data_IF_628697488568
#
_entry.id   IF_628697488568
#
_cell.length_a   1.000
_cell.length_b   1.000
_cell.length_c   1.000
_cell.angle_alpha   90.00
_cell.angle_beta   90.00
_cell.angle_gamma   90.00
#
_symmetry.space_group_name_H-M   'P 1'
#
loop_
_entity.id
_entity.type
_entity.pdbx_description
1 polymer ?
#
# COMPACT_ATOMS: atom_id res chain seq x y z
N UNK A 1 -23.90 5.25 10.29
CA UNK A 1 -22.63 5.11 10.58
C UNK A 1 -22.02 6.12 11.46
N UNK A 2 -21.58 6.39 12.01
CA UNK A 2 -20.65 7.87 13.18
C UNK A 2 -19.75 8.08 11.55
N UNK A 3 -19.72 9.95 11.49
CA UNK A 3 -18.79 10.46 10.46
C UNK A 3 -17.21 9.66 10.87
N UNK A 4 -16.90 9.34 11.86
CA UNK A 4 -15.16 8.69 11.95
C UNK A 4 -15.44 7.36 11.43
N UNK A 5 -16.63 6.50 11.55
CA UNK A 5 -16.36 5.06 11.11
C UNK A 5 -16.26 5.37 8.99
N UNK A 6 -17.15 6.50 8.77
CA UNK A 6 -17.28 6.11 7.41
C UNK A 6 -15.81 6.77 6.55
N UNK A 7 -15.32 7.98 7.44
CA UNK A 7 -13.71 8.37 6.89
C UNK A 7 -13.05 7.34 7.14
N UNK A 8 -12.86 6.59 8.38
CA UNK A 8 -11.75 5.04 8.42
C UNK A 8 -12.17 4.19 7.80
N UNK A 9 -13.17 3.51 7.22
CA UNK A 9 -13.63 2.74 6.27
C UNK A 9 -13.22 3.31 4.73
N UNK A 10 -13.36 4.57 4.67
CA UNK A 10 -13.59 5.11 3.25
C UNK A 10 -11.85 4.92 2.76
N UNK A 11 -11.02 5.79 3.77
CA UNK A 11 -9.43 5.51 4.03
C UNK A 11 -8.83 4.73 3.53
N UNK A 12 -9.50 3.38 4.26
CA UNK A 12 -9.28 2.00 4.15
C UNK A 12 -9.41 1.25 2.69
N UNK A 13 -10.37 1.62 2.37
CA UNK A 13 -11.05 1.20 0.91
C UNK A 13 -10.54 1.24 -0.22
N UNK A 14 -9.81 2.88 -0.09
CA UNK A 14 -9.18 3.45 -1.09
C UNK A 14 -7.94 3.42 -0.96
N UNK A 15 -7.06 3.00 -0.15
CA UNK A 15 -5.80 2.61 0.00
C UNK A 15 -5.90 1.19 -0.03
N UNK A 16 -6.40 0.16 0.77
CA UNK A 16 -6.21 -1.27 0.18
C UNK A 16 -7.06 -2.25 -0.70
N UNK A 17 -8.21 -1.50 -1.23
CA UNK A 17 -9.02 -1.76 -2.08
C UNK A 17 -8.51 -0.79 -3.70
N UNK A 18 -8.26 0.04 -3.00
CA UNK A 18 -7.39 0.35 -4.60
C UNK A 18 -6.20 0.07 -4.63
N UNK A 19 -5.29 -0.19 -3.68
CA UNK A 19 -3.92 -1.29 -4.28
C UNK A 19 -4.49 -2.46 -4.71
N UNK A 20 -5.58 -3.35 -4.42
CA UNK A 20 -5.83 -4.38 -4.69
C UNK A 20 -6.41 -4.32 -6.45
N UNK A 21 -7.49 -3.32 -6.42
CA UNK A 21 -7.94 -3.42 -8.01
C UNK A 21 -6.65 -2.96 -8.96
N UNK A 22 -5.65 -2.32 -8.18
CA UNK A 22 -4.57 -1.16 -8.78
C UNK A 22 -3.55 -2.82 -9.39
N UNK A 23 -3.11 -3.65 -8.52
CA UNK A 23 -2.66 -4.66 -9.08
C UNK A 23 -2.85 -5.89 -9.33
N UNK A 24 -4.27 -5.79 -9.52
CA UNK A 24 -4.65 -7.17 -10.27
C UNK A 24 -5.07 -7.01 -11.41
N UNK A 25 -5.44 -6.09 -11.74
CA UNK A 25 -6.57 -5.35 -12.82
C UNK A 25 -6.06 -4.06 -13.72
N UNK A 26 -5.65 -3.45 -13.10
CA UNK A 26 -4.77 -2.21 -14.18
C UNK A 26 -3.31 -2.28 -14.63
N UNK A 27 -2.39 -3.21 -13.50
CA UNK A 27 -1.07 -3.31 -13.93
C UNK A 27 -1.03 -4.78 -14.83
N UNK A 28 -1.69 -5.94 -14.88
CA UNK A 28 -2.01 -6.68 -16.26
C UNK A 28 -2.48 -6.09 -17.58
N UNK A 29 -3.77 -5.07 -17.77
CA UNK A 29 -4.45 -4.77 -18.68
C UNK A 29 -3.02 -3.53 -19.29
N UNK A 30 -2.26 -2.99 -18.37
CA UNK A 30 -1.51 -1.45 -18.61
C UNK A 30 -0.23 -2.69 -19.06
N UNK A 31 0.24 -3.65 -18.59
CA UNK A 31 1.46 -4.60 -19.17
C UNK A 31 1.13 -4.90 -20.74
N UNK A 32 -0.19 -5.56 -21.04
CA UNK A 32 -0.77 -5.99 -22.03
C UNK A 32 -0.71 -4.66 -23.36
N UNK A 33 -1.76 -3.61 -22.24
CA UNK A 33 -1.64 -2.75 -23.71
C UNK A 33 -0.55 -1.45 -24.12
N UNK A 34 0.28 -1.40 -23.24
CA UNK A 34 1.57 -0.34 -23.54
C UNK A 34 3.03 -0.97 -23.27
N UNK A 35 2.96 -2.57 -22.52
CA UNK A 35 4.30 -2.70 -22.42
C UNK A 35 4.94 -3.00 -20.91
N UNK A 36 5.51 -3.35 -20.61
CA UNK A 36 5.85 -4.05 -18.86
C UNK A 36 6.57 -2.45 -18.39
N UNK A 37 7.52 -2.38 -19.67
CA UNK A 37 8.42 -1.07 -18.90
C UNK A 37 7.34 -0.06 -18.37
N UNK A 38 6.61 0.56 -19.58
CA UNK A 38 5.75 1.66 -19.50
C UNK A 38 4.99 1.63 -18.56
N UNK A 39 4.26 0.53 -18.46
CA UNK A 39 3.49 0.22 -16.87
C UNK A 39 4.06 0.30 -15.57
N UNK A 40 5.36 -0.19 -15.84
CA UNK A 40 6.06 -0.09 -14.59
C UNK A 40 6.28 1.96 -14.36
N UNK A 41 6.42 2.37 -15.15
CA UNK A 41 6.97 3.58 -14.94
C UNK A 41 5.74 4.51 -14.51
N UNK A 42 3.96 3.92 -14.84
CA UNK A 42 2.82 4.27 -14.30
C UNK A 42 2.83 4.18 -13.08
N UNK A 43 2.91 2.75 -12.67
CA UNK A 43 2.95 2.07 -11.48
C UNK A 43 3.57 3.14 -10.76
N UNK A 44 5.08 3.34 -10.73
CA UNK A 44 5.92 4.32 -10.13
C UNK A 44 5.22 5.44 -9.28
N UNK A 45 4.35 6.37 -10.34
CA UNK A 45 4.15 7.30 -10.24
C UNK A 45 2.83 7.26 -9.30
N UNK A 46 1.80 5.93 -9.25
CA UNK A 46 0.95 5.50 -8.69
C UNK A 46 1.05 4.95 -7.27
N UNK A 47 2.42 4.24 -7.42
CA UNK A 47 2.96 4.18 -6.18
C UNK A 47 2.89 5.44 -5.18
N UNK A 48 3.67 6.40 -5.51
CA UNK A 48 3.84 7.21 -4.51
C UNK A 48 2.30 7.93 -3.89
N UNK A 49 1.45 8.18 -5.07
CA UNK A 49 0.16 8.07 -3.91
C UNK A 49 -0.32 7.22 -3.51
N UNK A 50 0.10 5.98 -3.36
CA UNK A 50 -0.71 4.75 -2.65
C UNK A 50 -0.12 4.97 -1.32
N UNK A 51 1.27 5.44 -1.31
CA UNK A 51 1.69 5.16 0.16
C UNK A 51 1.26 6.95 0.37
N UNK A 52 1.14 7.60 0.27
CA UNK A 52 0.39 9.22 0.65
C UNK A 52 -0.85 8.71 1.56
N UNK A 53 -2.11 8.23 0.43
CA UNK A 53 -3.20 7.65 0.78
C UNK A 53 -2.87 6.66 1.97
N UNK A 54 -2.24 5.84 2.39
CA UNK A 54 -1.68 4.46 3.11
C UNK A 54 -1.28 5.28 4.60
N UNK A 55 -0.53 6.68 4.53
CA UNK A 55 0.04 7.11 5.99
C UNK A 55 -1.54 8.01 6.12
N UNK A 56 -2.23 8.49 5.41
CA UNK A 56 -3.56 9.08 5.56
C UNK A 56 -4.61 8.05 6.30
N UNK A 57 -4.44 6.68 5.74
CA UNK A 57 -5.03 5.59 6.25
C UNK A 57 -4.86 5.05 7.68
N UNK A 58 -3.33 4.85 7.86
CA UNK A 58 -2.89 4.36 9.28
C UNK A 58 -3.12 5.38 10.44
N UNK A 59 -2.90 6.73 9.88
CA UNK A 59 -3.37 7.63 11.11
C UNK A 59 -4.88 7.39 11.55
N UNK A 60 -5.46 7.41 10.61
CA UNK A 60 -7.32 7.35 10.91
C UNK A 60 -7.86 5.91 11.18
N UNK A 61 -7.02 4.89 10.96
CA UNK A 61 -6.81 3.63 11.64
C UNK A 61 -6.44 3.76 13.51
N UNK A 62 -5.64 4.12 13.59
CA UNK A 62 -4.85 4.87 15.11
C UNK A 62 -5.96 5.06 15.71
N UNK A 63 -6.14 6.70 15.05
CA UNK A 63 -7.15 6.99 15.55
C UNK A 63 -8.70 6.59 16.06
N UNK A 64 -9.06 5.65 15.08
CA UNK A 64 -10.26 4.66 15.62
C UNK A 64 -9.71 3.47 16.79
N UNK A 65 -8.68 3.30 16.49
CA UNK A 65 -8.30 2.05 17.67
C UNK A 65 -7.92 2.75 18.85
N UNK A 66 -7.22 4.67 18.85
CA UNK A 66 -7.51 4.77 20.59
C UNK A 66 -8.98 5.13 21.11
N UNK A 67 -9.97 5.85 19.83
CA UNK A 67 -11.12 5.74 20.15
C UNK A 67 -11.86 4.78 21.07
N UNK A 68 -11.80 3.67 20.54
CA UNK A 68 -12.29 2.30 20.69
C UNK A 68 -11.21 1.14 21.05
N UNK A 69 -10.56 0.98 21.58
CA UNK A 69 -9.36 -0.36 21.69
C UNK A 69 -9.61 -1.30 21.62
N UNK A 70 -9.67 -1.78 20.68
CA UNK A 70 -9.44 -3.72 20.39
C UNK A 70 -8.36 -4.22 20.72
N UNK A 71 -8.95 -5.48 21.28
CA UNK A 71 -7.35 -6.23 21.57
C UNK A 71 -7.05 -6.68 19.98
N UNK A 72 -5.23 -6.35 20.07
CA UNK A 72 -4.32 -6.82 18.58
C UNK A 72 -4.39 -5.76 18.15
N UNK A 73 -5.22 -4.85 17.86
CA UNK A 73 -5.28 -3.74 16.73
C UNK A 73 -3.93 -2.50 16.90
N UNK A 74 -3.38 -2.53 18.28
CA UNK A 74 -2.28 -1.89 18.07
C UNK A 74 -0.90 -2.22 17.66
N UNK A 75 -1.02 -3.82 18.04
CA UNK A 75 0.08 -4.73 17.64
C UNK A 75 0.35 -4.93 15.89
N UNK A 76 -1.14 -5.26 15.47
CA UNK A 76 -1.31 -4.95 13.81
C UNK A 76 -1.36 -3.52 13.27
N UNK A 77 -1.43 -2.46 13.73
CA UNK A 77 -0.93 -1.35 13.39
C UNK A 77 0.45 -1.08 13.42
N UNK A 78 1.59 -1.00 14.48
CA UNK A 78 2.62 -1.13 14.33
C UNK A 78 3.36 -2.15 13.20
N UNK A 79 3.14 -2.96 13.28
CA UNK A 79 3.17 -3.93 12.26
C UNK A 79 3.21 -3.00 10.56
N UNK A 80 1.64 -3.04 10.43
CA UNK A 80 1.63 -2.10 9.19
C UNK A 80 2.56 -0.94 9.04
N UNK A 81 2.25 0.03 10.22
CA UNK A 81 3.39 1.29 10.33
C UNK A 81 4.49 0.73 9.60
N UNK A 82 5.43 0.05 10.55
CA UNK A 82 6.78 -0.45 9.78
C UNK A 82 6.77 -0.95 8.39
N UNK A 83 5.83 -1.95 8.31
CA UNK A 83 5.82 -2.15 6.68
C UNK A 83 5.84 -0.64 5.87
N UNK A 84 5.06 -0.07 5.94
CA UNK A 84 4.44 1.35 5.03
C UNK A 84 5.82 2.49 5.63
N UNK A 85 6.48 2.16 6.55
CA UNK A 85 7.97 2.71 6.44
C UNK A 85 9.04 2.12 5.88
N UNK A 86 8.94 0.50 5.72
CA UNK A 86 10.02 -0.17 4.75
C UNK A 86 9.42 0.42 3.70
N UNK A 87 8.09 0.18 3.07
CA UNK A 87 7.76 0.84 1.61
C UNK A 87 8.13 1.83 1.10
N UNK A 88 7.90 3.08 2.00
CA UNK A 88 8.86 4.33 1.75
C UNK A 88 10.32 4.30 1.60
N UNK A 89 11.30 3.54 1.99
CA UNK A 89 12.32 3.53 2.33
C UNK A 89 12.72 2.90 0.61
N UNK A 90 12.15 1.53 0.34
CA UNK A 90 12.81 1.06 -0.59
C UNK A 90 12.08 1.52 -1.87
N UNK A 91 11.03 1.97 -2.15
CA UNK A 91 10.69 3.05 -2.96
C UNK A 91 11.28 4.47 -3.35
N UNK A 92 12.37 4.85 -2.16
CA UNK A 92 13.08 5.83 -2.88
C UNK A 92 14.45 5.07 -3.34
N UNK A 93 14.72 4.31 -3.17
CA UNK A 93 15.76 3.30 -4.01
C UNK A 93 15.34 2.90 -5.34
N UNK A 94 14.45 2.50 -5.17
CA UNK A 94 13.87 2.12 -7.20
C UNK A 94 13.69 3.80 -7.77
N UNK A 95 13.78 4.48 -7.37
CA UNK A 95 13.90 6.14 -8.48
C UNK A 95 15.02 6.32 -9.13
N UNK A 96 16.17 6.21 -8.51
CA UNK A 96 17.21 6.57 -9.28
C UNK A 96 17.83 5.32 -10.05
N UNK A 97 17.08 4.29 -10.29
CA UNK A 97 17.38 3.65 -10.87
C UNK A 97 16.91 3.19 -12.43
N UNK A 98 15.78 4.48 -12.02
CA UNK A 98 15.19 5.08 -13.14
C UNK A 98 15.51 6.26 -13.80
N UNK A 99 15.36 6.07 -15.69
CA UNK A 99 15.52 7.06 -16.04
C UNK A 99 13.92 7.48 -16.56
N UNK A 100 13.33 8.12 -16.16
CA UNK A 100 11.71 8.78 -16.39
C UNK A 100 11.60 9.05 -18.16
N UNK A 101 13.12 10.00 -18.08
CA UNK A 101 12.54 10.73 -19.53
C UNK A 101 12.87 9.31 -20.38
N UNK A 102 13.79 8.67 -20.38
CA UNK A 102 13.65 7.54 -21.63
C UNK A 102 13.05 5.92 -21.52
N UNK A 103 12.08 6.38 -20.09
CA UNK A 103 11.84 5.31 -19.89
C UNK A 103 12.53 4.02 -20.09
N UNK A 104 13.91 3.78 -19.45
CA UNK A 104 14.36 2.79 -19.17
C UNK A 104 14.95 2.92 -17.66
N UNK A 105 15.66 1.24 -17.53
CA UNK A 105 15.81 0.77 -16.33
C UNK A 105 17.30 0.79 -16.22
N UNK A 106 17.97 1.53 -15.74
CA UNK A 106 19.17 1.61 -15.70
C UNK A 106 20.01 0.74 -15.09
N UNK A 107 19.59 -0.14 -14.14
CA UNK A 107 20.63 -1.27 -13.43
C UNK A 107 19.65 -2.39 -13.62
N UNK A 108 19.09 -3.26 -14.73
CA UNK A 108 17.93 -4.12 -14.70
C UNK A 108 18.13 -4.99 -13.33
N UNK A 109 19.44 -5.41 -12.99
CA UNK A 109 19.66 -6.63 -11.52
C UNK A 109 19.29 -6.09 -10.39
N UNK A 110 19.76 -4.89 -10.27
CA UNK A 110 19.61 -4.25 -8.50
C UNK A 110 17.80 -4.02 -8.55
N UNK A 111 17.54 -3.30 -10.05
CA UNK A 111 16.26 -2.89 -9.67
C UNK A 111 15.11 -4.44 -9.67
N UNK A 112 15.24 -5.37 -10.38
CA UNK A 112 14.57 -6.66 -10.08
C UNK A 112 14.30 -7.52 -8.04
N UNK A 113 16.07 -7.02 -7.72
CA UNK A 113 16.18 -7.43 -6.80
C UNK A 113 15.33 -6.51 -5.37
N UNK A 114 15.17 -5.12 -5.55
CA UNK A 114 14.88 -4.05 -4.68
C UNK A 114 13.68 -4.16 -4.76
N UNK A 115 12.88 -4.33 -5.94
CA UNK A 115 11.36 -4.36 -6.63
C UNK A 115 10.76 -5.75 -5.72
N UNK A 116 11.43 -6.76 -6.13
CA UNK A 116 10.80 -8.01 -5.30
C UNK A 116 10.65 -7.96 -3.74
N UNK A 117 11.74 -7.55 -3.60
CA UNK A 117 11.65 -6.43 -1.65
C UNK A 117 10.54 -5.89 -1.93
N UNK A 118 10.21 -4.82 -2.74
CA UNK A 118 8.93 -4.02 -3.05
C UNK A 118 7.79 -4.64 -2.76
N UNK A 119 7.55 -5.78 -3.54
CA UNK A 119 6.44 -6.61 -4.08
C UNK A 119 5.68 -7.82 -2.47
N UNK A 120 7.07 -8.29 -1.87
CA UNK A 120 6.82 -8.80 -0.82
C UNK A 120 6.51 -7.98 0.45
N UNK A 121 7.14 -6.94 0.31
CA UNK A 121 6.66 -6.04 1.85
C UNK A 121 5.25 -5.29 1.27
N UNK A 122 4.85 -4.68 0.43
CA UNK A 122 3.38 -5.26 -0.21
C UNK A 122 2.09 -6.01 -0.40
N UNK A 123 2.36 -7.34 -0.32
CA UNK A 123 1.71 -8.33 0.08
C UNK A 123 1.56 -8.80 1.39
N UNK A 124 2.61 -8.61 2.10
CA UNK A 124 2.27 -8.44 3.84
C UNK A 124 1.10 -7.34 3.95
N UNK A 125 1.84 -6.24 3.74
CA UNK A 125 0.99 -4.95 4.43
C UNK A 125 -0.37 -5.25 3.55
N UNK A 126 -0.91 -5.72 2.55
CA UNK A 126 -2.20 -6.26 1.87
C UNK A 126 -2.77 -7.06 3.11
N UNK A 127 -1.92 -8.16 3.29
CA UNK A 127 -2.83 -9.23 4.44
C UNK A 127 -2.90 -8.58 5.34
N UNK A 128 -1.66 -8.09 6.25
CA UNK A 128 -2.29 -7.36 7.37
C UNK A 128 -3.44 -5.90 6.95
N UNK A 129 -3.67 -5.87 6.09
CA UNK A 129 -4.46 -4.64 6.12
C UNK A 129 -6.10 -4.99 6.15
N UNK A 130 -5.79 -6.53 5.45
CA UNK A 130 -7.40 -7.30 5.68
C UNK A 130 -7.75 -7.37 7.03
N UNK A 131 -6.79 -8.11 7.24
CA UNK A 131 -6.88 -8.28 8.90
C UNK A 131 -6.99 -7.21 10.09
N UNK A 132 -6.53 -6.27 9.90
CA UNK A 132 -6.99 -4.86 10.75
C UNK A 132 -8.60 -4.44 10.12
N UNK A 133 -9.06 -4.58 9.34
CA UNK A 133 -10.27 -4.19 8.83
C UNK A 133 -11.46 -5.26 9.61
N UNK A 134 -10.71 -6.82 9.96
CA UNK A 134 -11.65 -8.17 10.83
C UNK A 134 -11.22 -7.29 11.71
N UNK A 135 -10.36 -7.09 12.24
CA UNK A 135 -10.36 -6.45 13.75
C UNK A 135 -11.33 -5.16 14.37
N UNK A 136 -11.37 -4.45 13.32
CA UNK A 136 -12.16 -3.42 13.65
C UNK A 136 -13.57 -3.96 13.68
N UNK A 137 -13.74 -4.80 12.71
CA UNK A 137 -15.43 -5.13 12.14
C UNK A 137 -15.78 -6.38 14.09
N UNK A 138 -14.70 -6.98 14.51
CA UNK A 138 -15.19 -8.20 15.44
C UNK A 138 -15.08 -7.42 16.86
N UNK A 139 -14.44 -6.02 16.83
CA UNK A 139 -13.80 -5.63 18.03
C UNK A 139 -15.39 -4.68 18.18
N UNK A 140 -16.58 -4.48 17.26
CA UNK A 140 -17.46 -4.02 17.42
C UNK A 140 -18.57 -5.24 17.70
N UNK A 141 -18.53 -5.93 17.51
CA UNK A 141 -19.98 -7.34 17.30
C UNK A 141 -19.60 -7.93 18.92
N UNK A 142 -18.38 -7.62 19.89
CA UNK A 142 -18.75 -8.48 21.05
C UNK A 142 -18.57 -6.79 21.73
#
# INVERSE_FOLDING_TARGET
>A
MPLREFIVLSLWALWIGGLTFYALIVVPIGGELLGETQQGFITQQVTQWLNGIGIAALLTLAWSAAARPGSGQWLNLTLLAALQAGLLLVHRQLGPLLDAQAIEVLDPDRFYEVHRVYLILTTFQWLLGWRHLWLVIKARAG
#
